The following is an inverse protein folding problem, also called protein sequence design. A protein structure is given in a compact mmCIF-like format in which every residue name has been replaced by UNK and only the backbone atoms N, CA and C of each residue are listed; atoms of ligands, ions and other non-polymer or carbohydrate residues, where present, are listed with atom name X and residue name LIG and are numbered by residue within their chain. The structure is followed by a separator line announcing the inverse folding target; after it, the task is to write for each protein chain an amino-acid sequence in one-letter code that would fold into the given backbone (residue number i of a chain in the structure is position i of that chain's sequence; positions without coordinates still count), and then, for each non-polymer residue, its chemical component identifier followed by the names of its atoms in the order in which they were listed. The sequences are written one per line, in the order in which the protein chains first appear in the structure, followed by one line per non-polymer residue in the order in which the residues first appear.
data_IF_375233165728
#
_entry.id   IF_375233165728
#
_cell.length_a   1.000
_cell.length_b   1.000
_cell.length_c   1.000
_cell.angle_alpha   90.00
_cell.angle_beta   90.00
_cell.angle_gamma   90.00
#
_symmetry.space_group_name_H-M   'P 1'
#
loop_
_entity.id
_entity.type
_entity.pdbx_description
1 polymer ?
#
# COMPACT_ATOMS: atom_id res chain seq x y z
N UNK A 1 -21.33 8.00 -18.43
CA UNK A 1 -21.43 8.12 -16.90
C UNK A 1 -20.59 7.25 -16.29
N UNK A 2 -19.60 6.76 -16.71
CA UNK A 2 -18.56 6.27 -15.88
C UNK A 2 -16.82 7.01 -15.96
N UNK A 3 -17.44 8.58 -16.76
CA UNK A 3 -16.07 9.38 -16.93
C UNK A 3 -16.38 9.92 -15.21
N UNK A 4 -17.31 10.42 -14.57
CA UNK A 4 -17.69 10.64 -13.50
C UNK A 4 -17.03 10.44 -12.43
N UNK A 5 -16.97 9.30 -12.80
CA UNK A 5 -16.44 8.76 -10.91
C UNK A 5 -14.82 8.37 -11.20
N UNK A 6 -14.55 8.20 -12.26
CA UNK A 6 -12.89 8.35 -12.39
C UNK A 6 -12.06 9.95 -11.85
N UNK A 7 -12.91 11.11 -12.37
CA UNK A 7 -12.34 12.12 -12.26
C UNK A 7 -12.72 13.08 -11.09
N UNK A 8 -13.45 12.12 -10.22
CA UNK A 8 -13.61 12.38 -8.59
C UNK A 8 -12.85 12.01 -8.08
N UNK A 9 -12.10 10.47 -8.92
CA UNK A 9 -11.03 9.04 -8.13
C UNK A 9 -10.20 10.79 -7.71
N UNK A 10 -9.92 10.99 -9.30
CA UNK A 10 -8.40 11.88 -9.07
C UNK A 10 -8.80 13.01 -8.69
N UNK A 11 -9.56 13.85 -8.77
CA UNK A 11 -9.91 15.23 -7.60
C UNK A 11 -9.66 15.40 -6.07
N UNK A 12 -10.12 13.73 -6.16
CA UNK A 12 -9.69 13.59 -4.17
C UNK A 12 -8.30 12.93 -4.53
N UNK A 13 -7.44 11.99 -4.85
CA UNK A 13 -6.28 12.02 -4.69
C UNK A 13 -5.65 13.10 -4.33
N UNK A 14 -5.86 14.23 -5.86
CA UNK A 14 -5.33 15.51 -5.72
C UNK A 14 -5.28 16.58 -4.55
N UNK A 15 -6.63 15.94 -3.94
CA UNK A 15 -6.58 16.64 -2.35
C UNK A 15 -5.84 16.18 -0.97
N UNK A 16 -6.21 14.75 -1.01
CA UNK A 16 -5.23 13.71 -0.14
C UNK A 16 -3.52 13.88 -0.53
N UNK A 17 -3.12 14.17 -1.69
CA UNK A 17 -1.69 14.63 -1.76
C UNK A 17 -1.11 16.08 -1.21
N UNK A 18 -2.29 17.29 -1.60
CA UNK A 18 -2.17 18.50 -0.80
C UNK A 18 -1.70 18.18 0.02
N UNK A 19 -3.22 17.42 1.02
CA UNK A 19 -2.81 17.56 2.26
C UNK A 19 -1.89 17.03 3.24
N UNK A 20 -1.26 16.13 2.66
CA UNK A 20 -0.02 15.03 2.94
C UNK A 20 0.87 16.04 2.86
N UNK A 21 1.51 16.56 1.72
CA UNK A 21 2.47 17.78 1.27
C UNK A 21 2.35 18.85 2.77
N UNK A 22 1.33 19.21 3.02
CA UNK A 22 1.32 20.45 3.75
C UNK A 22 1.65 20.05 5.30
N UNK A 23 1.00 18.57 5.64
CA UNK A 23 1.68 18.39 6.72
C UNK A 23 2.81 17.91 7.19
N UNK A 24 3.18 17.37 6.10
CA UNK A 24 5.22 17.07 6.06
C UNK A 24 5.78 18.61 6.09
N UNK A 25 5.11 19.61 5.22
CA UNK A 25 6.03 21.12 5.23
C UNK A 25 5.74 21.49 7.05
N UNK A 26 4.85 21.17 7.64
CA UNK A 26 4.75 21.54 8.74
C UNK A 26 5.42 20.53 10.10
N UNK A 27 6.07 19.84 10.04
CA UNK A 27 7.38 19.14 10.73
C UNK A 27 6.58 18.04 10.96
N UNK A 28 5.70 17.42 10.35
CA UNK A 28 4.73 15.35 11.03
C UNK A 28 5.78 14.78 9.96
N UNK A 29 6.58 13.80 10.81
CA UNK A 29 7.02 12.65 9.92
C UNK A 29 6.56 12.08 8.55
N UNK A 30 6.95 12.55 7.66
CA UNK A 30 6.40 11.50 6.43
C UNK A 30 5.95 10.21 6.84
N UNK A 31 6.05 9.51 7.25
CA UNK A 31 5.84 7.90 7.60
C UNK A 31 4.51 8.04 8.54
N UNK A 32 4.62 8.66 9.69
CA UNK A 32 3.63 8.80 10.06
C UNK A 32 2.30 9.71 9.47
N UNK A 33 2.52 10.41 8.32
CA UNK A 33 1.24 10.99 7.65
C UNK A 33 1.05 9.60 6.25
N UNK A 34 1.74 8.84 5.59
CA UNK A 34 1.76 7.97 5.06
C UNK A 34 0.77 6.66 5.86
N UNK A 35 1.01 6.18 7.26
CA UNK A 35 0.86 5.45 7.61
C UNK A 35 -0.74 5.54 8.00
N UNK A 36 -1.31 7.18 8.61
CA UNK A 36 -2.03 7.50 8.82
C UNK A 36 -3.31 7.27 7.30
N UNK A 37 -2.49 8.14 5.83
CA UNK A 37 -3.34 7.86 4.87
C UNK A 37 -3.97 6.64 4.64
N UNK A 38 -2.85 5.36 4.20
CA UNK A 38 -2.85 3.95 4.16
C UNK A 38 -4.07 3.35 4.84
N UNK A 39 -4.22 3.82 6.44
CA UNK A 39 -5.33 3.39 7.26
C UNK A 39 -6.61 3.89 7.17
N UNK A 40 -6.63 5.31 6.76
CA UNK A 40 -7.76 6.12 6.15
C UNK A 40 -8.38 5.50 4.74
N UNK A 41 -7.38 5.05 3.63
CA UNK A 41 -7.45 4.58 2.37
C UNK A 41 -8.16 2.98 2.66
N UNK A 42 -7.60 1.58 3.56
CA UNK A 42 -8.37 0.85 4.15
C UNK A 42 -9.56 0.99 4.42
N UNK A 43 -9.66 1.86 5.51
CA UNK A 43 -11.36 2.07 6.33
C UNK A 43 -12.12 2.38 5.03
N UNK A 44 -12.07 3.15 4.64
CA UNK A 44 -12.80 3.36 3.36
C UNK A 44 -13.13 2.31 2.06
N UNK A 45 -12.19 1.44 2.05
CA UNK A 45 -12.10 0.03 1.16
C UNK A 45 -12.96 -1.14 2.28
N UNK A 46 -12.93 -1.02 3.05
CA UNK A 46 -14.00 -1.81 3.91
C UNK A 46 -15.31 -1.57 4.41
N UNK A 47 -15.51 0.02 4.17
CA UNK A 47 -16.89 0.35 4.03
C UNK A 47 -17.75 0.57 3.17
N UNK A 48 -16.92 0.79 1.69
CA UNK A 48 -17.36 0.12 0.19
C UNK A 48 -17.48 -0.87 -0.19
N UNK A 49 -16.16 -2.19 0.41
CA UNK A 49 -16.69 -3.51 -0.24
C UNK A 49 -16.49 -4.76 0.91
N UNK A 50 -16.92 -3.70 2.15
CA UNK A 50 -17.58 -4.92 3.33
C UNK A 50 -15.97 -5.58 4.05
N UNK A 51 -16.01 -5.89 5.05
CA UNK A 51 -14.90 -6.66 5.87
C UNK A 51 -14.23 -7.62 5.13
N UNK A 52 -15.03 -8.86 4.96
CA UNK A 52 -14.97 -10.01 4.53
C UNK A 52 -14.54 -9.94 3.12
N UNK A 53 -14.42 -9.51 2.37
CA UNK A 53 -13.88 -9.31 1.00
C UNK A 53 -12.38 -8.39 0.67
N UNK A 54 -12.61 -7.39 2.17
CA UNK A 54 -11.13 -6.81 1.98
C UNK A 54 -10.17 -8.00 3.06
N UNK A 55 -10.66 -8.19 3.76
CA UNK A 55 -9.72 -9.29 4.59
C UNK A 55 -8.75 -10.56 3.22
N UNK A 56 -10.12 -11.17 2.55
CA UNK A 56 -9.47 -12.01 1.82
C UNK A 56 -8.91 -11.24 0.52
N UNK A 57 -8.81 -10.01 0.45
CA UNK A 57 -7.98 -9.34 -0.22
C UNK A 57 -6.68 -9.11 0.35
N UNK A 58 -6.16 -8.62 1.39
CA UNK A 58 -4.88 -8.50 2.29
C UNK A 58 -4.39 -9.66 2.77
N UNK A 59 -5.56 -10.72 2.78
CA UNK A 59 -4.99 -12.49 3.07
C UNK A 59 -3.75 -12.21 1.75
N UNK A 60 -4.47 -12.13 0.81
CA UNK A 60 -3.84 -12.59 -1.07
C UNK A 60 -2.84 -12.06 -1.32
N UNK A 61 -2.46 -10.96 -0.67
CA UNK A 61 -1.15 -10.16 -0.94
C UNK A 61 -0.47 -10.78 0.05
N UNK A 62 -0.94 -10.44 1.22
CA UNK A 62 -0.16 -11.04 2.08
C UNK A 62 0.98 -12.57 1.57
N UNK A 63 0.18 -13.57 1.16
CA UNK A 63 0.98 -15.15 0.64
C UNK A 63 1.52 -14.50 -0.13
N UNK A 64 0.68 -13.70 -1.52
CA UNK A 64 2.04 -13.21 -2.62
C UNK A 64 2.95 -12.56 -2.49
N UNK A 65 3.32 -11.43 -0.90
CA UNK A 65 4.24 -11.46 -1.07
C UNK A 65 5.36 -12.24 0.00
N UNK A 66 4.65 -13.09 1.01
CA UNK A 66 5.44 -14.11 1.81
C UNK A 66 6.28 -14.73 0.60
N UNK A 67 5.36 -15.48 -0.64
CA UNK A 67 6.54 -16.62 -1.52
C UNK A 67 7.04 -15.42 -2.23
N UNK A 68 7.22 -14.41 -3.16
CA UNK A 68 8.36 -13.66 -3.12
C UNK A 68 9.28 -13.44 -2.62
N UNK A 69 9.58 -12.92 -1.36
CA UNK A 69 10.42 -13.09 -0.21
C UNK A 69 11.31 -14.84 0.23
N UNK A 70 10.68 -15.53 0.15
CA UNK A 70 11.15 -16.73 0.11
C UNK A 70 11.86 -17.19 -0.86
N UNK A 71 11.49 -16.80 -2.17
CA UNK A 71 12.19 -16.27 -3.16
C UNK A 71 13.35 -15.96 -3.40
N UNK A 72 13.17 -14.71 -2.88
CA UNK A 72 14.11 -13.66 -2.60
C UNK A 72 15.43 -14.17 -1.83
N UNK A 73 14.88 -14.55 -0.40
CA UNK A 73 15.80 -15.50 0.49
C UNK A 73 16.88 -16.68 -0.33
N UNK A 74 15.81 -17.58 -1.17
CA UNK A 74 16.61 -18.48 -1.39
C UNK A 74 17.88 -17.91 -2.56
N UNK A 75 17.52 -17.25 -3.52
CA UNK A 75 18.20 -16.64 -4.62
C UNK A 75 19.39 -16.19 -3.78
N UNK A 76 19.45 -15.19 -2.81
CA UNK A 76 20.46 -14.77 -1.77
C UNK A 76 21.11 -16.45 -0.93
N UNK A 77 20.65 -16.64 -0.83
CA UNK A 77 21.61 -18.31 -0.29
C UNK A 77 22.22 -18.69 -1.06
N UNK A 78 22.06 -19.16 -2.86
CA UNK A 78 22.51 -19.20 -3.81
C UNK A 78 23.36 -18.96 -4.04
N UNK A 79 23.43 -17.65 -3.89
CA UNK A 79 24.70 -16.76 -4.40
C UNK A 79 25.56 -16.70 -2.97
N UNK A 80 25.06 -16.72 -2.30
CA UNK A 80 26.26 -16.42 -0.90
C UNK A 80 27.01 -17.67 -1.41
N UNK A 81 26.46 -19.11 -1.68
CA UNK A 81 26.86 -20.55 -1.20
C UNK A 81 28.23 -19.98 -3.06
N UNK A 82 27.90 -19.88 -3.81
CA UNK A 82 29.13 -19.77 -5.32
C UNK A 82 29.28 -18.90 -5.38
N UNK A 83 29.80 -17.98 -4.33
CA UNK A 83 30.65 -16.98 -4.17
C UNK A 83 31.75 -17.67 -3.04
N UNK A 84 31.89 -18.78 -2.55
CA UNK A 84 32.73 -19.50 -1.15
C UNK A 84 33.39 -20.97 -1.86
N UNK A 85 33.19 -21.10 -3.06
CA UNK A 85 33.44 -21.98 -4.19
C UNK A 85 35.00 -21.29 -4.89
#
# INVERSE_FOLDING_TARGET
MSNDISELREQLSDQWQKVAIDLIRKGIPADLVFESLLTVGLAGQVELQGKHMMAGKLVAIAEQLSDQLKREKEALQEASNATKN
#
